data_IF_182903039506
#
_entry.id   IF_182903039506
#
_cell.length_a   1.000
_cell.length_b   1.000
_cell.length_c   1.000
_cell.angle_alpha   90.00
_cell.angle_beta   90.00
_cell.angle_gamma   90.00
#
_symmetry.space_group_name_H-M   'P 1'
#
loop_
_entity.id
_entity.type
_entity.pdbx_description
1 polymer ?
#
# COMPACT_ATOMS: atom_id res chain seq x y z
N UNK A 1 11.56 -45.68 -28.24
CA UNK A 1 10.92 -45.01 -29.66
C UNK A 1 9.77 -45.09 -29.85
N UNK A 2 8.72 -44.56 -29.59
CA UNK A 2 8.52 -42.93 -29.73
C UNK A 2 7.48 -42.02 -29.08
N UNK A 3 7.60 -40.86 -28.85
CA UNK A 3 7.49 -39.56 -28.30
C UNK A 3 6.11 -39.79 -27.64
N UNK A 4 5.75 -39.49 -26.39
CA UNK A 4 4.48 -39.15 -26.26
C UNK A 4 3.87 -37.77 -26.21
N UNK A 5 2.57 -37.45 -26.68
CA UNK A 5 1.93 -35.59 -27.30
C UNK A 5 2.54 -34.66 -25.95
N UNK A 6 2.85 -33.78 -27.30
CA UNK A 6 3.21 -32.27 -26.40
C UNK A 6 1.15 -32.03 -26.76
N UNK A 7 0.74 -31.64 -25.27
CA UNK A 7 -0.41 -30.89 -25.27
C UNK A 7 0.20 -29.62 -24.41
N UNK A 8 0.73 -28.82 -24.97
CA UNK A 8 0.19 -27.20 -25.14
C UNK A 8 -1.05 -26.87 -24.55
N UNK A 9 -1.12 -27.35 -22.94
CA UNK A 9 -2.85 -26.67 -23.23
C UNK A 9 -2.71 -24.89 -22.79
N UNK A 10 -2.61 -24.11 -23.44
CA UNK A 10 -2.23 -22.70 -23.32
C UNK A 10 -3.37 -22.29 -21.93
N UNK A 11 -2.62 -22.42 -20.94
CA UNK A 11 -3.20 -21.67 -19.55
C UNK A 11 -4.05 -20.57 -19.74
N UNK A 12 -5.47 -20.46 -19.91
CA UNK A 12 -6.45 -18.89 -19.80
C UNK A 12 -5.78 -18.74 -19.02
N UNK A 13 -5.07 -17.06 -19.06
CA UNK A 13 -5.16 -16.59 -18.07
C UNK A 13 -6.39 -15.74 -17.65
N UNK A 14 -7.27 -16.30 -16.92
CA UNK A 14 -8.18 -15.77 -16.02
C UNK A 14 -7.29 -15.02 -15.05
N UNK A 15 -7.46 -13.85 -14.95
CA UNK A 15 -7.15 -12.74 -13.86
C UNK A 15 -8.02 -12.49 -13.04
N UNK A 16 -7.87 -13.35 -12.57
CA UNK A 16 -8.44 -13.74 -11.23
C UNK A 16 -7.96 -12.15 -10.02
N UNK A 17 -9.17 -11.32 -10.36
CA UNK A 17 -9.09 -10.41 -9.76
C UNK A 17 -8.97 -10.60 -8.32
N UNK A 18 -7.87 -10.83 -7.29
CA UNK A 18 -7.59 -11.48 -6.14
C UNK A 18 -8.67 -10.69 -5.33
N UNK A 19 -9.42 -10.53 -4.76
CA UNK A 19 -10.46 -10.20 -4.03
C UNK A 19 -9.31 -9.42 -2.45
N UNK A 20 -8.60 -8.41 -2.85
CA UNK A 20 -7.22 -8.09 -2.22
C UNK A 20 -8.04 -7.18 -0.76
N UNK A 21 -7.99 -7.67 0.44
CA UNK A 21 -8.35 -6.80 1.59
C UNK A 21 -8.03 -5.65 1.55
N UNK A 22 -7.63 -4.74 0.93
CA UNK A 22 -7.20 -3.27 1.08
C UNK A 22 -8.38 -2.55 1.14
N UNK A 23 -8.46 -1.69 1.87
CA UNK A 23 -9.61 -0.72 2.45
C UNK A 23 -9.81 0.44 1.37
N UNK A 24 -10.65 0.98 1.00
CA UNK A 24 -11.37 2.10 0.06
C UNK A 24 -10.36 3.38 0.22
N UNK A 25 -9.53 3.45 -1.36
CA UNK A 25 -8.60 4.43 -1.16
C UNK A 25 -9.73 5.82 0.30
N UNK A 26 -10.59 6.03 -0.15
CA UNK A 26 -11.72 6.99 0.54
C UNK A 26 -11.80 7.08 2.35
N UNK A 27 -11.28 5.31 2.36
CA UNK A 27 -11.31 5.46 4.04
C UNK A 27 -10.06 6.25 4.74
N UNK A 28 -10.54 6.70 5.89
CA UNK A 28 -9.29 7.79 6.85
C UNK A 28 -8.67 7.39 7.76
N UNK A 29 -7.88 7.65 8.13
CA UNK A 29 -7.08 7.45 9.32
C UNK A 29 -6.51 8.63 9.78
N UNK A 30 -6.89 9.05 10.75
CA UNK A 30 -6.69 10.54 11.66
C UNK A 30 -7.17 11.68 10.47
N UNK A 31 -8.11 11.76 10.03
CA UNK A 31 -8.35 12.62 8.51
C UNK A 31 -7.80 11.92 7.39
N UNK A 32 -6.96 11.84 7.05
CA UNK A 32 -6.32 11.28 5.97
C UNK A 32 -6.96 10.66 4.80
N UNK A 33 -7.49 10.65 3.33
CA UNK A 33 -7.60 9.60 2.52
C UNK A 33 -6.35 9.05 2.48
N UNK A 34 -6.37 7.59 1.46
CA UNK A 34 -5.23 6.58 1.22
C UNK A 34 -4.31 6.64 2.22
N UNK A 35 -3.72 7.29 3.48
CA UNK A 35 -2.83 7.14 4.56
C UNK A 35 -2.96 5.31 5.13
N UNK A 36 -4.17 4.57 5.32
CA UNK A 36 -4.42 3.58 5.75
C UNK A 36 -4.86 2.49 4.81
N UNK A 37 -4.86 2.65 3.34
CA UNK A 37 -4.97 1.73 1.91
C UNK A 37 -3.14 1.52 1.70
N UNK A 38 -2.38 2.66 2.25
CA UNK A 38 -1.03 2.57 1.75
C UNK A 38 -0.23 1.70 3.27
N UNK A 39 -0.93 1.71 4.62
CA UNK A 39 -0.11 0.83 5.03
C UNK A 39 -0.75 -0.77 5.13
N UNK A 40 -2.03 -1.06 4.60
CA UNK A 40 -2.30 -2.37 4.21
C UNK A 40 -1.67 -2.62 2.95
N UNK A 41 -1.45 -1.95 2.23
CA UNK A 41 -0.22 -2.37 0.43
C UNK A 41 1.30 -3.03 1.23
N UNK A 42 1.63 -1.78 2.59
CA UNK A 42 3.06 -2.26 3.36
C UNK A 42 2.45 -4.21 4.03
N UNK A 43 1.30 -3.59 4.49
CA UNK A 43 1.66 -5.02 5.61
C UNK A 43 0.91 -6.29 4.79
N UNK A 44 0.13 -6.44 3.85
CA UNK A 44 0.42 -7.66 3.22
C UNK A 44 1.74 -7.92 1.87
N UNK A 45 2.53 -6.81 1.83
CA UNK A 45 3.44 -7.03 1.09
C UNK A 45 4.29 -7.89 2.35
N UNK A 46 4.41 -7.26 3.29
CA UNK A 46 5.24 -7.84 4.55
C UNK A 46 4.91 -9.25 4.57
N UNK A 47 3.63 -9.98 4.68
CA UNK A 47 3.36 -11.31 4.40
C UNK A 47 2.87 -11.98 3.42
N UNK A 48 3.57 -11.38 2.21
CA UNK A 48 3.82 -11.81 0.56
C UNK A 48 2.41 -12.89 0.15
N UNK A 49 1.42 -11.40 0.59
CA UNK A 49 -0.13 -11.65 0.44
C UNK A 49 -0.58 -10.27 -1.21
N UNK A 50 0.40 -10.10 -1.08
CA UNK A 50 -0.09 -8.24 -1.87
C UNK A 50 -0.21 -8.89 -3.28
N UNK A 51 -0.79 -9.12 -4.06
CA UNK A 51 -1.24 -9.16 -5.30
C UNK A 51 0.32 -8.78 -6.30
N UNK A 52 1.07 -9.08 -7.09
CA UNK A 52 2.30 -8.74 -7.93
C UNK A 52 1.72 -7.72 -9.07
N UNK A 53 0.26 -7.08 -9.44
CA UNK A 53 0.20 -6.02 -9.92
C UNK A 53 0.27 -4.95 -9.15
N UNK A 54 0.38 -5.41 -8.08
CA UNK A 54 1.02 -3.80 -7.14
C UNK A 54 2.16 -3.54 -6.68
N UNK A 55 2.87 -4.49 -6.95
CA UNK A 55 4.40 -4.70 -6.76
C UNK A 55 5.29 -3.59 -7.43
N UNK A 56 4.96 -3.57 -8.96
CA UNK A 56 5.62 -2.34 -9.38
C UNK A 56 5.32 -1.11 -8.95
N UNK A 57 4.14 -0.76 -8.05
CA UNK A 57 3.89 0.42 -7.74
C UNK A 57 3.87 0.82 -6.05
N UNK A 58 4.81 0.09 -5.40
CA UNK A 58 4.44 0.16 -4.06
C UNK A 58 5.74 1.31 -3.44
N UNK A 59 5.78 2.62 -3.29
CA UNK A 59 6.42 3.44 -2.70
C UNK A 59 6.21 4.56 -3.86
N UNK A 60 5.03 4.46 -5.11
CA UNK A 60 5.46 5.21 -6.23
C UNK A 60 3.95 5.61 -6.69
N UNK A 61 4.03 6.84 -7.53
CA UNK A 61 2.35 7.13 -7.59
C UNK A 61 1.47 7.72 -6.08
N UNK A 62 0.39 7.16 -5.72
CA UNK A 62 0.09 7.85 -4.61
C UNK A 62 0.58 7.67 -2.95
N UNK A 63 1.31 6.31 -3.05
CA UNK A 63 2.53 5.85 -1.95
C UNK A 63 3.16 7.57 -1.89
N UNK A 64 3.83 7.54 -2.80
CA UNK A 64 4.85 8.62 -3.29
C UNK A 64 4.21 10.13 -2.35
N UNK A 65 3.02 9.96 -3.37
CA UNK A 65 2.66 11.54 -2.71
C UNK A 65 1.81 11.26 -0.80
N UNK A 66 1.89 10.42 -0.77
CA UNK A 66 1.46 10.46 0.78
C UNK A 66 2.69 10.39 1.80
N UNK A 67 3.31 10.02 1.65
CA UNK A 67 4.81 10.28 2.28
C UNK A 67 5.40 11.49 1.89
N UNK A 68 5.74 12.43 0.68
CA UNK A 68 5.69 13.63 0.75
C UNK A 68 5.00 14.28 1.26
N UNK A 69 3.65 14.29 1.33
CA UNK A 69 2.98 15.25 2.43
C UNK A 69 3.53 15.08 3.63
N UNK A 70 3.44 14.12 4.39
CA UNK A 70 3.86 13.87 5.24
C UNK A 70 5.32 13.80 5.80
N UNK A 71 6.29 14.40 4.57
CA UNK A 71 7.74 14.34 4.99
C UNK A 71 8.17 13.03 5.63
N UNK A 72 8.05 12.33 5.29
CA UNK A 72 8.22 11.03 5.65
C UNK A 72 9.27 10.20 4.29
N UNK A 73 10.35 9.47 4.89
CA UNK A 73 10.87 8.38 3.28
C UNK A 73 10.04 6.96 3.45
N UNK A 74 9.80 6.37 2.25
CA UNK A 74 8.85 5.47 2.38
C UNK A 74 9.63 4.15 2.62
N UNK A 75 10.74 4.14 2.70
CA UNK A 75 11.52 2.69 3.53
C UNK A 75 11.80 2.74 4.82
N UNK A 76 11.81 3.97 5.33
CA UNK A 76 11.47 4.14 6.88
C UNK A 76 10.22 3.85 7.33
N UNK A 77 9.35 4.31 6.79
CA UNK A 77 7.99 3.90 6.76
C UNK A 77 7.28 2.63 6.79
N UNK A 78 7.41 1.86 5.48
CA UNK A 78 7.86 0.29 5.54
C UNK A 78 8.58 -0.40 6.88
N UNK A 79 9.95 0.04 7.31
CA UNK A 79 10.19 -0.57 8.31
C UNK A 79 9.13 -0.32 9.59
N UNK A 80 8.94 0.68 9.39
CA UNK A 80 8.32 1.35 11.10
C UNK A 80 6.99 0.56 11.16
N UNK A 81 5.85 0.27 9.49
CA UNK A 81 5.07 -0.70 9.76
C UNK A 81 5.49 -2.20 10.15
N UNK A 82 6.38 -2.64 9.50
CA UNK A 82 6.62 -4.31 9.73
C UNK A 82 7.36 -4.29 11.11
N UNK A 83 7.20 -3.33 12.11
CA UNK A 83 7.56 -3.47 13.37
C UNK A 83 6.15 -3.55 13.97
N UNK A 84 5.09 -3.73 13.72
CA UNK A 84 3.77 -3.70 14.29
C UNK A 84 3.20 -2.18 14.32
N UNK A 85 2.18 -2.67 15.25
CA UNK A 85 1.56 -1.08 15.53
C UNK A 85 -0.03 -0.37 14.96
N UNK A 86 -0.86 -0.34 15.43
CA UNK A 86 -2.25 0.36 14.83
C UNK A 86 -1.67 1.77 14.25
N UNK A 87 -2.75 1.97 13.28
CA UNK A 87 -2.95 2.45 12.01
C UNK A 87 -2.61 4.37 13.20
N UNK A 88 -3.17 4.87 14.07
CA UNK A 88 -3.17 5.92 14.43
C UNK A 88 -1.76 6.03 14.89
N UNK A 89 -1.12 4.82 15.35
CA UNK A 89 0.33 5.13 15.85
C UNK A 89 1.21 5.16 15.04
N UNK A 90 1.48 4.32 13.58
CA UNK A 90 2.11 4.67 12.45
C UNK A 90 1.86 6.32 12.34
N UNK A 91 0.88 6.73 12.18
CA UNK A 91 0.48 8.40 11.59
C UNK A 91 1.21 9.23 12.68
N UNK A 92 0.79 8.68 13.49
CA UNK A 92 1.78 9.82 15.11
C UNK A 92 2.90 9.54 14.94
N UNK A 93 3.56 8.61 14.70
CA UNK A 93 4.94 8.37 14.05
C UNK A 93 5.42 8.88 12.96
N UNK A 94 4.61 9.26 11.97
CA UNK A 94 4.80 9.93 10.75
C UNK A 94 4.71 11.56 10.99
N UNK A 95 4.23 12.14 11.71
CA UNK A 95 4.15 13.42 12.33
C UNK A 95 4.86 13.78 12.88
N UNK A 96 5.28 12.73 13.71
CA UNK A 96 6.64 13.13 14.84
C UNK A 96 8.11 12.86 14.28
N UNK A 97 8.43 12.35 13.11
CA UNK A 97 9.50 12.07 12.43
C UNK A 97 9.69 13.26 11.36
N UNK A 98 8.49 13.72 10.67
CA UNK A 98 8.05 14.42 9.38
C UNK A 98 7.72 15.78 9.59
N UNK A 99 6.52 15.37 9.50
CA UNK A 99 5.49 17.03 9.32
C UNK A 99 3.87 16.27 10.38
N UNK A 100 3.45 16.93 11.01
CA UNK A 100 2.10 17.07 11.47
C UNK A 100 1.21 18.32 10.64
N UNK A 101 0.23 17.54 9.52
CA UNK A 101 -0.87 18.39 9.03
C UNK A 101 -1.35 19.30 9.66
N UNK A 102 -1.61 20.32 9.26
CA UNK A 102 -2.99 21.17 9.76
C UNK A 102 -4.43 21.11 9.68
N UNK A 103 -5.43 21.49 9.87
CA UNK A 103 -6.61 20.80 9.38
C UNK A 103 -6.76 21.19 7.86
N UNK A 104 -6.14 22.56 7.48
CA UNK A 104 -6.22 22.98 6.12
C UNK A 104 -5.79 22.48 5.26
N UNK A 105 -4.76 21.34 5.61
CA UNK A 105 -3.50 20.91 4.93
C UNK A 105 -4.64 19.20 4.49
N UNK A 106 -4.78 19.03 5.97
CA UNK A 106 -5.82 17.82 5.56
C UNK A 106 -7.43 18.16 4.55
N UNK A 107 -7.47 19.25 4.62
CA UNK A 107 -8.95 19.55 3.73
C UNK A 107 -8.37 19.29 2.21
N UNK A 108 -7.12 19.77 2.02
CA UNK A 108 -6.81 20.16 0.72
C UNK A 108 -6.52 19.04 0.29
N UNK A 109 -6.02 18.04 0.87
CA UNK A 109 -5.22 16.54 0.82
C UNK A 109 -6.35 15.49 -0.09
N UNK A 110 -7.85 15.46 0.81
CA UNK A 110 -8.63 14.72 1.00
C UNK A 110 -9.54 15.16 -0.24
N UNK A 111 -9.26 16.93 -1.09
CA UNK A 111 -9.89 17.46 -2.41
C UNK A 111 -9.24 16.61 -4.09
#
# INVERSE_FOLDING_TARGET
MFRALEHCATRLKLHFMANVALRSPSEKVGGLFYFGRMLDKIRLHAKGELPSDYHANLGTGFDEKCVKFLRVDYDELVECVKQGGSDDEILDWCCAVGRKPTEDDIYVWNE
#
